data_IF_162526712866
#
_entry.id   IF_162526712866
#
_cell.length_a   1.000
_cell.length_b   1.000
_cell.length_c   1.000
_cell.angle_alpha   90.00
_cell.angle_beta   90.00
_cell.angle_gamma   90.00
#
_symmetry.space_group_name_H-M   'P 1'
#
loop_
_entity.id
_entity.type
_entity.pdbx_description
1 polymer ?
#
# COMPACT_ATOMS: atom_id res chain seq x y z
N UNK A 1 -4.75 -7.86 -13.88
CA UNK A 1 -5.62 -6.64 -13.42
C UNK A 1 -6.42 -7.02 -12.42
N UNK A 2 -6.69 -6.94 -11.26
CA UNK A 2 -7.63 -6.98 -10.49
C UNK A 2 -8.19 -5.58 -9.79
N UNK A 3 -9.23 -5.03 -9.73
CA UNK A 3 -9.71 -3.92 -9.08
C UNK A 3 -9.86 -2.55 -10.34
N UNK A 4 -10.57 -1.67 -10.10
CA UNK A 4 -10.71 -0.75 -11.45
C UNK A 4 -12.05 0.03 -11.05
N UNK A 5 -11.81 1.49 -11.36
CA UNK A 5 -13.29 1.95 -11.26
C UNK A 5 -13.86 2.26 -12.86
N UNK A 6 -15.05 1.70 -13.22
CA UNK A 6 -15.71 1.66 -14.43
C UNK A 6 -16.74 2.84 -14.86
N UNK A 7 -16.26 4.05 -14.09
CA UNK A 7 -16.54 5.63 -14.38
C UNK A 7 -18.03 5.86 -13.33
N UNK A 8 -18.12 7.08 -13.21
CA UNK A 8 -18.55 7.77 -11.69
C UNK A 8 -20.08 7.49 -11.20
N UNK A 9 -20.12 5.52 -11.82
CA UNK A 9 -21.68 5.53 -10.81
C UNK A 9 -21.68 3.55 -10.75
N UNK A 10 -20.35 3.30 -11.59
CA UNK A 10 -20.10 1.85 -11.59
C UNK A 10 -19.42 1.16 -10.41
N UNK A 11 -19.88 -0.03 -9.21
CA UNK A 11 -19.52 0.03 -8.44
C UNK A 11 -17.72 -1.05 -8.59
N UNK A 12 -16.76 -0.53 -7.78
CA UNK A 12 -15.53 -1.08 -8.00
C UNK A 12 -15.78 -2.39 -8.00
N UNK A 13 -14.40 -2.95 -9.19
CA UNK A 13 -15.03 -4.22 -9.66
C UNK A 13 -14.45 -5.59 -8.98
N UNK A 14 -15.06 -6.46 -9.02
CA UNK A 14 -14.59 -7.64 -8.09
C UNK A 14 -14.18 -8.76 -9.00
N UNK A 15 -13.90 -8.69 -10.10
CA UNK A 15 -12.99 -9.70 -11.22
C UNK A 15 -11.55 -9.74 -10.94
N UNK A 16 -10.85 -10.67 -11.56
CA UNK A 16 -9.53 -10.92 -12.06
C UNK A 16 -8.97 -11.30 -12.75
N UNK A 17 -8.06 -11.32 -13.58
CA UNK A 17 -7.76 -12.54 -14.73
C UNK A 17 -6.22 -12.93 -14.14
N UNK A 18 -5.47 -13.77 -14.64
CA UNK A 18 -4.11 -14.79 -14.41
C UNK A 18 -3.94 -14.81 -16.11
N UNK A 19 -2.86 -14.55 -16.49
CA UNK A 19 -1.99 -14.64 -16.90
C UNK A 19 -1.15 -15.51 -17.42
N UNK A 20 -1.37 -16.94 -18.49
CA UNK A 20 -0.28 -17.63 -18.46
C UNK A 20 0.70 -17.33 -19.49
N UNK A 21 2.37 -17.32 -19.54
CA UNK A 21 2.76 -16.88 -20.66
C UNK A 21 3.51 -18.18 -21.38
N UNK A 22 3.06 -18.99 -20.50
CA UNK A 22 3.39 -20.70 -21.56
C UNK A 22 2.23 -20.84 -22.61
N UNK A 23 1.26 -20.37 -22.42
CA UNK A 23 0.08 -20.66 -23.56
C UNK A 23 -0.34 -19.43 -24.16
N UNK A 24 0.37 -17.93 -23.65
CA UNK A 24 -0.04 -16.83 -24.49
C UNK A 24 -2.02 -16.29 -23.96
N UNK A 25 -2.28 -17.26 -22.73
CA UNK A 25 -3.73 -17.16 -22.65
C UNK A 25 -4.15 -16.63 -21.50
N UNK A 26 -4.70 -15.43 -21.30
CA UNK A 26 -5.55 -15.24 -20.02
C UNK A 26 -6.61 -15.82 -19.78
N UNK A 27 -6.92 -16.33 -18.23
CA UNK A 27 -8.11 -16.82 -17.60
C UNK A 27 -8.96 -15.94 -16.21
N UNK A 28 -10.28 -15.89 -16.42
CA UNK A 28 -10.76 -15.28 -15.08
C UNK A 28 -10.52 -16.02 -14.07
N UNK A 29 -10.12 -15.43 -12.92
CA UNK A 29 -10.12 -16.20 -11.46
C UNK A 29 -11.10 -15.75 -10.90
N UNK A 30 -11.69 -16.26 -9.86
CA UNK A 30 -12.97 -16.16 -8.84
C UNK A 30 -12.93 -15.19 -8.32
N UNK A 31 -14.28 -14.83 -8.08
CA UNK A 31 -14.62 -12.91 -7.66
C UNK A 31 -13.75 -12.55 -6.21
N UNK A 32 -13.59 -11.78 -6.34
CA UNK A 32 -12.82 -11.30 -4.80
C UNK A 32 -14.53 -11.33 -3.65
N UNK A 33 -14.46 -11.36 -2.65
CA UNK A 33 -15.33 -10.92 -2.14
C UNK A 33 -15.65 -9.72 -1.50
N UNK A 34 -15.15 -8.45 -2.13
CA UNK A 34 -15.66 -6.99 -2.16
C UNK A 34 -14.32 -6.25 -3.26
N UNK A 35 -15.14 -5.45 -4.23
CA UNK A 35 -14.23 -4.85 -5.01
C UNK A 35 -13.51 -3.90 -4.69
N UNK A 36 -12.30 -3.26 -4.78
CA UNK A 36 -11.71 -2.51 -4.30
C UNK A 36 -10.68 -1.07 -5.21
N UNK A 37 -11.48 -0.09 -5.04
CA UNK A 37 -9.82 0.97 -6.46
C UNK A 37 -8.91 1.23 -5.23
N UNK A 38 -8.03 1.15 -6.00
CA UNK A 38 -6.69 2.07 -5.23
C UNK A 38 -6.06 1.11 -4.41
N UNK A 39 -6.58 0.01 -4.24
CA UNK A 39 -5.92 -1.04 -3.63
C UNK A 39 -4.28 -1.71 -3.70
N UNK A 40 -3.28 -1.66 -3.09
CA UNK A 40 -1.90 -2.67 -3.26
C UNK A 40 -2.38 -3.89 -3.73
N UNK A 41 -1.39 -4.56 -4.34
CA UNK A 41 -1.41 -6.26 -4.16
C UNK A 41 0.29 -6.83 -4.07
N UNK A 42 0.35 -7.52 -3.35
CA UNK A 42 1.84 -8.37 -3.06
C UNK A 42 1.91 -10.01 -3.16
N UNK A 43 2.50 -10.70 -3.63
CA UNK A 43 2.69 -11.33 -3.76
C UNK A 43 3.81 -12.60 -2.86
N UNK A 44 3.44 -13.47 -2.22
CA UNK A 44 3.43 -14.25 -1.03
C UNK A 44 4.77 -14.55 -1.37
N UNK A 45 4.67 -15.52 -2.47
CA UNK A 45 5.36 -16.37 -2.92
C UNK A 45 4.23 -17.99 -3.36
N UNK A 46 3.11 -17.63 -2.43
CA UNK A 46 1.99 -18.63 -2.25
C UNK A 46 0.74 -18.24 -2.63
N UNK A 47 0.18 -16.75 -2.10
CA UNK A 47 -0.81 -16.52 -2.48
C UNK A 47 -0.47 -15.12 -2.59
N UNK A 48 -1.82 -14.20 -3.06
CA UNK A 48 -1.60 -12.91 -3.49
C UNK A 48 -2.33 -11.91 -2.28
N UNK A 49 -1.77 -11.14 -1.66
CA UNK A 49 -2.56 -10.44 -0.52
C UNK A 49 -2.68 -9.18 -1.22
N UNK A 50 -4.08 -8.86 -1.04
CA UNK A 50 -4.47 -7.32 -1.57
C UNK A 50 -4.62 -6.53 -0.56
N UNK A 51 -4.30 -5.36 0.07
CA UNK A 51 -4.47 -4.55 1.01
C UNK A 51 -4.57 -3.10 0.57
N UNK A 52 -5.81 -2.22 1.06
CA UNK A 52 -5.97 -0.92 1.11
C UNK A 52 -7.36 -1.05 0.09
N UNK A 53 -7.33 0.67 -0.73
CA UNK A 53 -8.07 0.91 -1.17
C UNK A 53 -9.42 1.17 -1.01
N UNK A 54 -10.42 1.84 -1.49
CA UNK A 54 -11.56 2.01 -0.87
C UNK A 54 -12.55 1.04 -1.47
N UNK A 55 -13.71 0.48 -0.84
CA UNK A 55 -14.71 -0.25 -1.08
C UNK A 55 -16.04 0.25 -1.76
N UNK A 56 -16.92 0.19 -2.75
CA UNK A 56 -17.98 0.57 -3.34
C UNK A 56 -18.79 1.58 -3.03
N UNK A 57 -18.86 2.89 -3.61
CA UNK A 57 -19.26 3.60 -2.61
C UNK A 57 -21.26 3.10 -2.17
N UNK A 58 -21.69 2.90 -0.99
CA UNK A 58 -23.03 2.90 -0.65
C UNK A 58 -24.21 3.59 -0.90
N UNK A 59 -24.14 4.59 -1.72
CA UNK A 59 -24.98 5.88 -1.68
C UNK A 59 -24.15 7.14 -1.85
N UNK A 60 -24.92 7.94 -2.23
CA UNK A 60 -24.63 9.13 -2.53
C UNK A 60 -23.85 10.39 -1.17
N UNK A 61 -24.52 9.72 -0.29
CA UNK A 61 -23.93 10.20 1.23
C UNK A 61 -22.73 9.62 1.61
N UNK A 62 -22.20 8.44 0.89
CA UNK A 62 -20.98 8.32 0.98
C UNK A 62 -19.65 8.78 0.44
N UNK A 63 -19.39 9.37 1.02
CA UNK A 63 -18.55 10.66 0.81
C UNK A 63 -17.32 9.94 -0.09
N UNK A 64 -16.88 8.30 0.30
CA UNK A 64 -15.50 7.73 -0.35
C UNK A 64 -14.59 7.84 0.47
N UNK A 65 -14.36 9.68 1.49
CA UNK A 65 -13.49 10.17 2.39
C UNK A 65 -13.07 9.31 3.55
N UNK A 66 -14.09 8.64 3.74
CA UNK A 66 -14.09 7.68 4.96
C UNK A 66 -13.08 7.05 5.28
N UNK A 67 -12.71 6.17 6.72
CA UNK A 67 -11.29 5.24 6.46
C UNK A 67 -11.80 3.90 5.34
N UNK A 68 -10.49 3.55 5.02
CA UNK A 68 -10.74 2.30 4.37
C UNK A 68 -10.90 1.10 4.97
N UNK A 69 -11.21 0.17 4.75
CA UNK A 69 -11.18 -0.82 5.24
C UNK A 69 -10.04 -1.72 6.47
N UNK A 70 -10.36 -2.31 7.56
CA UNK A 70 -9.48 -2.51 8.22
C UNK A 70 -9.18 -4.16 7.58
N UNK A 71 -10.06 -4.80 6.46
CA UNK A 71 -10.12 -5.69 6.59
C UNK A 71 -9.07 -6.12 4.85
N UNK A 72 -7.82 -7.03 5.29
CA UNK A 72 -7.94 -7.15 3.29
C UNK A 72 -8.01 -8.61 2.63
N UNK A 73 -7.77 -8.33 2.05
CA UNK A 73 -7.99 -10.08 1.24
C UNK A 73 -6.56 -10.88 0.46
N UNK A 74 -6.94 -12.36 0.52
CA UNK A 74 -5.82 -12.58 0.30
C UNK A 74 -6.63 -13.84 -1.20
N UNK A 75 -5.69 -14.03 -2.14
CA UNK A 75 -6.17 -15.11 -3.52
C UNK A 75 -5.06 -16.06 -3.08
N UNK A 76 -6.02 -17.43 -3.44
CA UNK A 76 -5.15 -18.56 -3.43
C UNK A 76 -5.15 -19.05 -4.99
N UNK A 77 -4.15 -19.03 -5.57
CA UNK A 77 -4.49 -19.88 -7.29
C UNK A 77 -4.47 -21.06 -7.31
N UNK A 78 -4.22 -21.96 -5.97
CA UNK A 78 -4.34 -23.38 -6.47
C UNK A 78 -5.78 -23.47 -5.97
N UNK A 79 -6.28 -22.70 -5.25
CA UNK A 79 -7.76 -23.60 -4.95
C UNK A 79 -8.27 -22.53 -5.73
N UNK A 80 -7.97 -21.29 -6.44
CA UNK A 80 -9.08 -20.52 -7.31
C UNK A 80 -9.67 -20.00 -5.95
N UNK A 81 -9.33 -19.60 -4.75
CA UNK A 81 -10.17 -19.06 -3.53
C UNK A 81 -10.17 -18.10 -2.92
N UNK A 82 -10.68 -17.02 -2.27
CA UNK A 82 -10.00 -16.22 -1.89
C UNK A 82 -11.04 -15.91 -0.04
N UNK A 83 -9.56 -15.66 0.66
CA UNK A 83 -10.19 -15.38 2.33
C UNK A 83 -10.21 -13.51 2.42
N UNK A 84 -10.67 -13.67 3.28
CA UNK A 84 -10.81 -12.43 4.45
C UNK A 84 -9.50 -12.40 5.32
N UNK A 85 -8.45 -11.37 5.62
CA UNK A 85 -7.47 -11.10 6.80
C UNK A 85 -8.08 -11.22 7.90
N UNK A 86 -7.68 -11.40 9.38
CA UNK A 86 -8.07 -10.66 10.19
C UNK A 86 -7.95 -9.23 10.17
N UNK A 87 -8.76 -8.62 10.90
CA UNK A 87 -8.83 -7.05 11.27
C UNK A 87 -7.51 -6.25 11.50
N UNK A 88 -7.47 -5.29 10.80
CA UNK A 88 -5.37 -4.82 11.16
C UNK A 88 -6.04 -3.84 12.16
N UNK A 89 -4.91 -3.48 12.74
CA UNK A 89 -4.69 -2.34 14.30
C UNK A 89 -4.83 -0.62 13.15
N UNK A 90 -4.79 -0.90 11.79
CA UNK A 90 -5.00 0.38 11.28
C UNK A 90 -5.71 -0.12 10.23
N UNK A 91 -6.38 1.17 9.52
CA UNK A 91 -7.43 1.27 8.47
C UNK A 91 -6.78 1.51 6.89
N UNK A 92 -7.06 0.79 6.30
CA UNK A 92 -6.24 0.84 4.74
C UNK A 92 -6.19 1.89 4.00
N UNK A 93 -6.88 3.06 4.42
CA UNK A 93 -6.85 4.46 3.45
C UNK A 93 -4.99 4.66 3.32
N UNK A 94 -4.89 5.09 1.90
CA UNK A 94 -3.67 5.67 1.15
C UNK A 94 -2.11 5.38 2.05
N UNK A 95 -2.58 3.99 2.09
CA UNK A 95 -0.96 3.33 2.77
C UNK A 95 -0.37 2.39 1.46
N UNK A 96 1.21 2.64 1.74
CA UNK A 96 1.83 1.71 1.30
C UNK A 96 1.85 0.13 1.35
N UNK A 97 2.85 -0.65 0.87
CA UNK A 97 2.24 -2.12 1.30
C UNK A 97 3.26 -2.66 0.30
N UNK A 98 4.64 -3.29 1.38
CA UNK A 98 5.55 -4.77 0.76
C UNK A 98 5.67 -5.58 1.55
N UNK A 99 6.04 -6.85 0.69
CA UNK A 99 6.48 -7.90 1.76
C UNK A 99 7.65 -8.30 1.57
N UNK A 100 8.68 -8.72 2.78
CA UNK A 100 9.48 -8.83 3.46
C UNK A 100 10.60 -10.19 2.70
N UNK A 101 9.49 -11.25 2.53
CA UNK A 101 9.75 -12.37 2.35
C UNK A 101 9.00 -13.34 3.38
N UNK A 102 8.49 -12.54 4.22
CA UNK A 102 7.64 -13.87 5.47
C UNK A 102 6.54 -12.75 5.92
N UNK A 103 6.37 -11.37 5.85
CA UNK A 103 5.23 -10.22 6.40
C UNK A 103 5.01 -9.66 5.61
N UNK A 104 3.55 -8.95 5.04
CA UNK A 104 3.24 -8.13 4.77
C UNK A 104 3.48 -6.29 5.38
N UNK A 105 4.37 -5.78 5.14
CA UNK A 105 4.92 -4.70 5.64
C UNK A 105 3.90 -3.47 5.07
N UNK A 106 2.92 -2.79 6.24
CA UNK A 106 1.94 -1.16 5.68
C UNK A 106 2.44 -0.21 6.53
N UNK A 107 2.55 0.56 5.49
CA UNK A 107 3.39 1.76 6.28
C UNK A 107 2.16 2.69 6.23
N UNK A 108 1.54 3.44 6.81
CA UNK A 108 0.67 4.74 6.60
C UNK A 108 1.15 5.60 6.63
N UNK A 109 0.29 6.84 6.34
CA UNK A 109 0.10 8.09 5.76
C UNK A 109 -0.55 8.94 7.11
N UNK A 110 -0.35 9.75 7.26
CA UNK A 110 -1.14 11.00 7.98
C UNK A 110 -2.30 10.87 8.01
N UNK A 111 -3.12 10.77 8.86
CA UNK A 111 -5.02 11.15 8.59
C UNK A 111 -5.37 12.69 8.60
N UNK A 112 -6.17 12.44 7.78
CA UNK A 112 -6.77 14.16 7.66
C UNK A 112 -6.75 14.72 8.34
N UNK A 113 -6.67 14.19 9.90
CA UNK A 113 -7.00 14.53 11.44
C UNK A 113 -5.69 15.10 11.68
N UNK A 114 -4.65 14.71 11.15
CA UNK A 114 -3.23 15.19 12.01
C UNK A 114 -2.85 13.90 12.77
N UNK A 115 -3.74 13.12 12.81
CA UNK A 115 -2.92 11.77 13.70
C UNK A 115 -1.62 11.11 13.23
N UNK A 116 -0.96 11.09 13.78
CA UNK A 116 0.09 9.42 13.28
C UNK A 116 -0.67 8.46 13.49
N UNK A 117 -0.87 7.81 12.20
CA UNK A 117 -1.14 5.97 12.01
C UNK A 117 0.01 5.51 12.55
N UNK A 118 0.57 4.49 12.99
CA UNK A 118 1.16 3.84 12.50
C UNK A 118 1.14 3.10 12.24
N UNK A 119 1.87 2.31 11.29
CA UNK A 119 1.97 1.43 10.74
C UNK A 119 1.76 -0.35 11.14
N UNK A 120 1.71 -1.07 10.42
CA UNK A 120 1.24 -2.58 10.23
C UNK A 120 1.89 -3.37 9.86
N UNK A 121 2.25 -4.61 10.05
CA UNK A 121 2.87 -5.57 10.07
C UNK A 121 1.69 -6.80 9.63
N UNK A 122 1.70 -7.99 9.13
CA UNK A 122 0.63 -9.05 8.85
C UNK A 122 1.73 -10.43 8.20
N UNK A 123 1.52 -11.22 9.15
CA UNK A 123 2.15 -12.70 9.22
C UNK A 123 0.97 -13.82 9.06
N UNK A 124 1.32 -14.11 8.02
CA UNK A 124 0.66 -14.86 7.23
C UNK A 124 0.86 -16.42 7.96
N UNK A 125 1.90 -16.50 8.75
CA UNK A 125 2.09 -18.15 9.64
C UNK A 125 1.47 -18.15 10.34
N UNK A 126 1.20 -17.02 11.02
CA UNK A 126 -0.02 -16.77 12.21
C UNK A 126 -0.90 -16.66 12.14
N UNK A 127 -1.31 -15.58 11.21
CA UNK A 127 -2.57 -14.87 10.53
C UNK A 127 -2.77 -14.20 12.06
N UNK A 128 -1.95 -13.48 12.06
CA UNK A 128 -1.68 -12.24 12.75
C UNK A 128 -1.24 -10.87 12.19
N UNK A 129 -1.95 -9.76 12.85
CA UNK A 129 -1.27 -8.06 12.77
C UNK A 129 -0.35 -7.80 14.06
N UNK A 130 0.03 -7.46 14.06
CA UNK A 130 1.00 -6.55 15.10
C UNK A 130 1.15 -5.20 14.50
N UNK A 131 1.10 -3.94 15.36
CA UNK A 131 1.59 -2.64 15.26
C UNK A 131 3.05 -2.21 14.81
N UNK A 132 3.28 -1.78 13.80
CA UNK A 132 4.61 -1.05 14.01
C UNK A 132 4.77 0.01 14.96
N UNK A 133 6.06 0.35 15.47
CA UNK A 133 6.52 1.69 16.13
C UNK A 133 6.21 2.78 15.21
N UNK A 134 5.79 3.84 16.06
CA UNK A 134 6.04 4.87 15.30
C UNK A 134 6.77 5.38 14.58
N UNK A 135 6.67 5.96 13.56
CA UNK A 135 7.96 6.36 12.65
C UNK A 135 8.41 7.54 12.65
N UNK A 136 9.80 8.27 12.77
CA UNK A 136 10.09 9.68 12.92
C UNK A 136 9.25 10.32 12.36
N UNK A 137 8.85 10.71 11.04
CA UNK A 137 7.86 11.69 10.59
C UNK A 137 6.92 10.97 9.95
N UNK A 138 5.56 11.24 9.17
CA UNK A 138 4.85 10.44 8.65
C UNK A 138 4.20 11.32 7.06
N UNK A 139 4.33 10.99 5.75
CA UNK A 139 4.11 11.41 5.13
C UNK A 139 2.18 11.64 4.66
N UNK A 140 2.65 13.23 4.00
CA UNK A 140 1.34 13.47 3.50
C UNK A 140 0.69 12.93 1.94
N UNK A 141 0.19 11.62 2.67
CA UNK A 141 0.10 10.76 1.02
C UNK A 141 0.76 9.39 0.76
N UNK A 142 0.54 8.60 -0.02
CA UNK A 142 0.88 7.58 0.16
C UNK A 142 2.90 7.04 0.09
N UNK A 143 3.54 6.88 0.43
CA UNK A 143 4.91 7.06 0.05
C UNK A 143 5.53 5.75 -0.58
N UNK A 144 6.18 6.25 -1.62
CA UNK A 144 7.28 4.66 -2.60
C UNK A 144 7.32 3.71 -1.00
N UNK A 145 7.41 2.74 -1.27
CA UNK A 145 7.98 1.28 -0.16
C UNK A 145 8.68 0.35 -1.11
N UNK A 146 9.47 -0.10 -0.70
CA UNK A 146 10.61 -0.89 -1.52
C UNK A 146 10.79 -1.84 -0.29
N UNK A 147 11.01 -3.09 -0.52
CA UNK A 147 11.94 -3.75 0.49
C UNK A 147 13.38 -4.32 -0.03
N UNK A 148 14.87 -3.79 0.85
CA UNK A 148 15.96 -3.82 0.44
C UNK A 148 16.11 -5.85 0.66
N UNK A 149 15.87 -6.57 0.84
CA UNK A 149 16.26 -7.71 1.59
C UNK A 149 16.39 -7.84 2.80
N UNK A 150 16.51 -6.42 3.99
CA UNK A 150 16.66 -6.21 5.39
C UNK A 150 15.73 -5.34 5.67
N UNK A 151 15.51 -4.23 5.03
CA UNK A 151 14.66 -3.31 5.77
C UNK A 151 13.67 -2.71 4.59
N UNK A 152 12.49 -2.39 4.96
CA UNK A 152 11.79 -1.71 4.21
C UNK A 152 12.11 -0.16 4.55
N UNK A 153 12.08 0.43 2.96
CA UNK A 153 12.63 1.83 2.75
C UNK A 153 11.00 3.07 2.32
N UNK A 154 11.10 3.42 3.04
CA UNK A 154 9.97 4.74 2.43
C UNK A 154 10.44 5.59 1.84
N UNK A 155 10.05 6.20 0.51
CA UNK A 155 10.16 7.46 0.08
C UNK A 155 9.24 8.69 -0.14
N UNK A 156 8.99 9.77 0.57
CA UNK A 156 8.03 10.71 0.20
C UNK A 156 8.94 11.85 0.03
N UNK A 157 7.53 12.43 -0.60
CA UNK A 157 7.72 14.05 -1.30
C UNK A 157 7.17 14.92 -0.25
N UNK A 158 6.31 14.58 0.92
CA UNK A 158 6.43 15.70 1.94
C UNK A 158 5.87 14.75 3.48
N UNK A 159 6.60 15.61 4.05
CA UNK A 159 6.26 15.10 5.81
C UNK A 159 5.07 16.12 6.66
N UNK A 160 5.31 15.33 8.10
CA UNK A 160 4.50 16.43 8.52
C UNK A 160 5.88 17.53 9.20
N UNK A 161 7.46 16.73 9.39
CA UNK A 161 8.72 17.31 9.64
C UNK A 161 8.98 19.06 8.87
N UNK A 162 8.21 18.87 7.83
CA UNK A 162 8.40 20.46 7.06
C UNK A 162 8.67 20.13 5.67
N UNK A 163 8.68 21.38 5.14
CA UNK A 163 8.53 21.10 3.32
C UNK A 163 10.02 20.04 2.83
N UNK A 164 9.46 19.16 2.00
CA UNK A 164 10.18 18.68 1.02
C UNK A 164 10.14 17.26 1.38
N UNK A 165 11.11 16.35 0.36
CA UNK A 165 11.16 15.16 0.46
C UNK A 165 12.22 14.25 1.12
N UNK A 166 11.77 13.61 1.92
CA UNK A 166 12.29 12.72 3.13
C UNK A 166 12.27 11.20 3.14
N UNK A 167 12.90 10.38 3.69
CA UNK A 167 13.23 9.31 3.91
C UNK A 167 13.08 8.16 4.73
N UNK A 168 13.01 6.92 5.01
CA UNK A 168 12.74 6.64 6.31
C UNK A 168 13.27 5.08 6.18
N UNK A 169 13.59 4.19 7.32
CA UNK A 169 14.08 2.43 6.76
C UNK A 169 13.55 2.27 8.28
N UNK A 170 12.68 1.21 8.10
CA UNK A 170 11.65 -0.40 9.04
C UNK A 170 13.29 -1.09 8.99
N UNK A 171 13.98 -1.16 9.81
CA UNK A 171 14.43 -2.61 10.39
C UNK A 171 13.70 -3.45 10.84
N UNK A 172 12.51 -4.97 10.52
CA UNK A 172 12.10 -5.46 11.36
C UNK A 172 12.89 -6.49 12.43
N UNK A 173 14.52 -6.73 12.33
CA UNK A 173 15.23 -7.59 13.21
C UNK A 173 15.14 -6.37 14.09
N UNK A 174 15.25 -4.58 14.33
CA UNK A 174 15.51 -4.16 15.98
C UNK A 174 14.16 -3.33 15.77
N UNK A 175 12.78 -3.80 15.18
CA UNK A 175 11.27 -3.27 15.30
C UNK A 175 11.66 -1.57 15.82
N UNK A 176 12.07 -1.01 14.38
CA UNK A 176 12.35 0.79 14.72
C UNK A 176 12.67 1.13 13.50
N UNK A 177 12.48 2.55 13.63
CA UNK A 177 12.31 3.19 12.52
C UNK A 177 14.02 4.07 12.91
N UNK A 178 14.38 4.30 11.57
CA UNK A 178 15.22 4.94 11.58
C UNK A 178 15.22 6.18 10.39
N UNK A 179 15.33 7.76 10.48
CA UNK A 179 15.39 8.82 9.56
C UNK A 179 16.62 8.49 8.66
N UNK A 180 16.29 8.71 7.15
CA UNK A 180 17.58 8.33 6.01
C UNK A 180 17.70 9.82 6.00
N UNK A 181 18.86 9.90 5.51
CA UNK A 181 19.76 11.17 5.03
C UNK A 181 18.61 12.10 3.81
N UNK A 182 18.52 13.07 4.08
CA UNK A 182 17.47 13.87 3.02
C UNK A 182 17.75 13.27 1.39
N UNK A 183 16.83 12.60 0.87
CA UNK A 183 17.29 12.57 -0.80
C UNK A 183 17.44 13.78 -1.35
N UNK A 184 18.27 13.91 -2.83
CA UNK A 184 18.49 15.13 -3.32
C UNK A 184 17.86 15.24 -4.48
N UNK A 185 15.82 14.94 -4.35
CA UNK A 185 15.40 14.58 -5.31
C UNK A 185 14.48 16.71 -5.25
N UNK A 186 13.69 16.10 -6.11
CA UNK A 186 12.65 17.34 -6.51
C UNK A 186 11.42 17.25 -6.93
N UNK A 187 10.24 18.22 -6.85
CA UNK A 187 9.27 17.42 -7.09
C UNK A 187 8.40 16.98 -5.57
N UNK A 188 6.58 17.10 -6.06
CA UNK A 188 6.03 17.07 -4.71
C UNK A 188 5.18 15.93 -4.90
N UNK A 189 5.21 15.28 -5.82
CA UNK A 189 4.56 13.83 -5.69
C UNK A 189 5.35 12.80 -6.42
N UNK A 190 4.76 11.70 -6.63
CA UNK A 190 4.72 10.40 -7.03
C UNK A 190 6.18 9.65 -7.67
N UNK A 191 7.00 9.67 -6.78
CA UNK A 191 8.13 9.01 -6.62
C UNK A 191 7.51 7.14 -6.95
N UNK A 192 8.84 6.70 -7.30
CA UNK A 192 8.43 5.23 -8.02
C UNK A 192 9.84 5.02 -7.44
N UNK A 193 9.98 3.95 -6.82
CA UNK A 193 11.51 3.16 -6.13
C UNK A 193 11.55 1.80 -6.29
N UNK A 194 13.13 1.56 -6.82
CA UNK A 194 13.56 0.46 -6.76
C UNK A 194 14.42 -0.09 -6.52
N UNK A 195 14.72 -1.16 -5.66
CA UNK A 195 15.64 -1.57 -5.27
C UNK A 195 16.47 -2.58 -6.33
N UNK A 196 17.99 -2.28 -6.42
CA UNK A 196 19.01 -2.92 -6.66
C UNK A 196 19.68 -4.53 -6.80
N UNK A 197 19.31 -4.52 -5.64
CA UNK A 197 20.02 -5.11 -4.25
C UNK A 197 21.09 -4.63 -3.70
N UNK A 198 21.81 -3.22 -4.46
CA UNK A 198 22.72 -2.57 -3.65
C UNK A 198 22.32 -1.26 -4.12
N UNK A 199 21.27 -0.76 -4.40
CA UNK A 199 21.21 1.13 -4.29
C UNK A 199 19.95 0.31 -4.72
N UNK A 200 19.34 1.97 -3.96
CA UNK A 200 17.82 2.56 -4.55
C UNK A 200 18.32 3.50 -5.24
N UNK A 201 17.12 2.81 -6.58
CA UNK A 201 16.97 4.32 -7.52
C UNK A 201 15.83 4.82 -6.79
N UNK A 202 15.58 6.23 -6.95
CA UNK A 202 14.36 6.40 -7.07
C UNK A 202 13.89 7.67 -8.42
N UNK A 203 13.13 7.46 -8.83
CA UNK A 203 12.72 8.19 -10.45
C UNK A 203 11.31 8.53 -10.50
N UNK A 204 11.00 9.64 -11.13
CA UNK A 204 9.57 10.38 -10.89
C UNK A 204 9.39 11.32 -10.26
N UNK A 205 8.50 12.22 -10.72
CA UNK A 205 8.43 13.17 -9.91
C UNK A 205 6.78 14.17 -10.61
N UNK A 206 5.71 14.15 -10.49
CA UNK A 206 4.97 14.93 -10.99
C UNK A 206 5.30 16.48 -10.56
N UNK A 207 5.65 16.93 -11.75
CA UNK A 207 6.25 18.52 -11.57
C UNK A 207 4.65 19.19 -11.37
N UNK A 208 4.51 19.35 -10.40
CA UNK A 208 3.01 19.87 -9.56
C UNK A 208 2.34 20.97 -10.51
N UNK A 209 1.51 20.79 -11.79
CA UNK A 209 -0.01 21.57 -11.80
C UNK A 209 -1.48 21.35 -11.40
N UNK A 210 -1.22 21.44 -9.56
CA UNK A 210 -2.21 21.50 -9.04
C UNK A 210 -2.84 20.45 -8.39
N UNK A 211 -2.78 19.65 -7.93
CA UNK A 211 -3.71 18.87 -7.36
C UNK A 211 -3.05 19.40 -5.98
N UNK A 212 -3.52 21.25 -5.86
CA UNK A 212 -3.21 21.56 -4.28
C UNK A 212 -4.53 20.18 -3.06
N UNK A 213 -4.16 19.60 -2.52
CA UNK A 213 -4.79 19.08 -1.05
C UNK A 213 -5.33 20.39 -0.11
N UNK A 214 -6.28 21.04 -0.35
CA UNK A 214 -6.20 22.28 0.65
C UNK A 214 -6.16 21.38 1.47
N UNK A 215 -6.07 21.90 3.18
CA UNK A 215 -6.62 21.50 4.49
C UNK A 215 -7.70 21.75 4.86
#
# INVERSE_FOLDING_TARGET
>A
MWGGSAGELDPHLRDGAAYDPATDSWRPIADAPEGRAGAQAVWTGREMIVWGGLPPLQGPEDSGDGPGPRVGLAYDPATDGWRELPEAPVSSGDQAAVWTGEELLVVGVDRYDGSPVPGAAYDPATDRWRTLPPAPDTSIGPPSLVWTGQRAVAVAAQGTGGPGPFAMAYDPAADAWEQLPTPPLRGYDGYETVWTGEQLLVWGSEAGDGYTYRP
#
